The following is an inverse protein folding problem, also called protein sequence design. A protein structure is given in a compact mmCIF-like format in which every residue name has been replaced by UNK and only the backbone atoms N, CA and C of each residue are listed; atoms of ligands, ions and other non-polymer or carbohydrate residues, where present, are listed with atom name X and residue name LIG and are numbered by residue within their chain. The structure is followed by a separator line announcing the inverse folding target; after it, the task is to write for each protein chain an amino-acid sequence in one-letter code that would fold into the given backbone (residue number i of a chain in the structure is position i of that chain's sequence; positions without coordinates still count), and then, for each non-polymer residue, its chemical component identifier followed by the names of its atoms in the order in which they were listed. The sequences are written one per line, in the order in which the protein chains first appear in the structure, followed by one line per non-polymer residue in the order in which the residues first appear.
data_IF_731537907015
#
_entry.id   IF_731537907015
#
_cell.length_a   1.000
_cell.length_b   1.000
_cell.length_c   1.000
_cell.angle_alpha   90.00
_cell.angle_beta   90.00
_cell.angle_gamma   90.00
#
_symmetry.space_group_name_H-M   'P 1'
#
loop_
_entity.id
_entity.type
_entity.pdbx_description
1 polymer ?
#
# COMPACT_ATOMS: atom_id res chain seq x y z
N UNK A 1 -2.37 -23.67 52.35
CA UNK A 1 -3.78 -23.18 50.88
C UNK A 1 -3.27 -21.87 50.06
N UNK A 2 -2.88 -22.18 48.61
CA UNK A 2 -2.47 -21.90 47.76
C UNK A 2 -3.87 -21.21 47.23
N UNK A 3 -3.86 -20.20 46.58
CA UNK A 3 -5.68 -19.53 45.19
C UNK A 3 -4.80 -19.77 43.97
N UNK A 4 -5.82 -20.64 43.69
CA UNK A 4 -5.59 -21.01 42.38
C UNK A 4 -6.87 -20.53 41.36
N UNK A 5 -7.09 -19.23 40.91
CA UNK A 5 -7.87 -18.70 40.09
C UNK A 5 -7.09 -18.22 38.68
N UNK A 6 -7.19 -19.24 38.16
CA UNK A 6 -6.76 -19.24 36.35
C UNK A 6 -6.99 -17.70 36.19
N UNK A 7 -6.76 -16.57 36.05
CA UNK A 7 -6.87 -15.70 34.63
C UNK A 7 -6.47 -16.25 33.51
N UNK A 8 -7.46 -16.77 32.21
CA UNK A 8 -7.16 -16.76 31.24
C UNK A 8 -6.69 -15.35 30.20
N UNK A 9 -5.51 -14.87 30.97
CA UNK A 9 -5.30 -13.81 29.69
C UNK A 9 -4.55 -14.29 28.34
N UNK A 10 -6.19 -14.14 27.52
CA UNK A 10 -5.92 -14.40 26.03
C UNK A 10 -4.64 -13.23 25.57
N UNK A 11 -4.30 -14.23 24.70
CA UNK A 11 -3.15 -13.83 23.72
C UNK A 11 -2.91 -12.38 23.46
N UNK A 12 -1.92 -11.78 24.23
CA UNK A 12 -1.20 -10.59 23.85
C UNK A 12 -0.50 -10.66 22.76
N UNK A 13 -1.55 -9.71 21.76
CA UNK A 13 -1.10 -9.37 20.68
C UNK A 13 -0.07 -9.18 20.23
N UNK A 14 0.84 -9.32 19.23
CA UNK A 14 2.71 -9.10 19.15
C UNK A 14 2.06 -7.95 18.58
N UNK A 15 2.61 -6.33 19.34
CA UNK A 15 2.89 -5.30 19.11
C UNK A 15 4.14 -5.12 17.87
N UNK A 16 2.68 -5.10 17.07
CA UNK A 16 3.46 -4.48 15.56
C UNK A 16 4.00 -3.18 15.48
N UNK A 17 4.87 -2.98 16.54
CA UNK A 17 5.43 -1.70 16.57
C UNK A 17 7.02 -1.91 16.07
N UNK A 18 6.63 -1.15 14.41
CA UNK A 18 7.24 -0.35 14.01
C UNK A 18 7.39 -0.54 12.70
N UNK A 19 6.09 -0.51 11.77
CA UNK A 19 6.09 0.39 10.67
C UNK A 19 6.38 1.94 10.87
N UNK A 20 7.72 1.76 10.85
CA UNK A 20 8.37 3.09 10.11
C UNK A 20 8.28 3.37 9.02
N UNK A 21 7.70 4.89 8.82
CA UNK A 21 7.54 5.25 7.67
C UNK A 21 8.06 5.59 6.21
N UNK A 22 8.29 4.23 5.83
CA UNK A 22 8.81 3.71 5.06
C UNK A 22 8.01 3.75 3.86
N UNK A 23 7.91 4.82 2.69
CA UNK A 23 6.95 4.97 1.49
C UNK A 23 7.67 3.89 0.65
N UNK A 24 6.79 2.49 0.78
CA UNK A 24 7.09 2.07 -0.10
C UNK A 24 6.25 2.07 -1.56
N UNK A 25 6.97 1.58 -2.66
CA UNK A 25 6.10 1.96 -3.56
C UNK A 25 6.10 0.68 -4.76
N UNK A 26 5.04 -0.04 -5.31
CA UNK A 26 4.85 -1.02 -6.02
C UNK A 26 4.46 -1.07 -7.25
N UNK A 27 5.40 -1.69 -8.36
CA UNK A 27 4.98 -1.67 -9.56
C UNK A 27 4.09 -2.58 -9.70
N UNK A 28 3.00 -1.66 -10.47
CA UNK A 28 1.87 -2.97 -10.53
C UNK A 28 1.45 -3.15 -12.15
N UNK A 29 1.25 -4.28 -12.82
CA UNK A 29 0.51 -4.37 -14.15
C UNK A 29 -0.98 -3.97 -14.14
N UNK A 30 -1.50 -3.26 -14.77
CA UNK A 30 -2.81 -3.23 -15.22
C UNK A 30 -3.24 -4.30 -16.22
N UNK A 31 -3.56 -5.34 -15.73
CA UNK A 31 -4.56 -6.59 -16.43
C UNK A 31 -5.51 -5.86 -17.73
N UNK A 32 -5.98 -4.83 -17.28
CA UNK A 32 -7.24 -4.44 -18.47
C UNK A 32 -6.43 -3.58 -19.20
N UNK A 33 -5.25 -2.72 -19.34
CA UNK A 33 -4.45 -2.41 -20.13
C UNK A 33 -3.22 -2.45 -20.53
N UNK A 34 -2.87 -3.07 -20.14
CA UNK A 34 -1.53 -4.13 -20.51
C UNK A 34 -0.20 -2.98 -20.38
N UNK A 35 -0.73 -2.67 -19.34
CA UNK A 35 0.33 -1.21 -18.68
C UNK A 35 0.83 -1.27 -17.47
N UNK A 36 2.54 -1.09 -17.07
CA UNK A 36 3.15 -1.15 -16.09
C UNK A 36 3.03 0.12 -15.69
N UNK A 37 2.25 0.73 -14.21
CA UNK A 37 2.89 1.49 -13.74
C UNK A 37 3.42 1.32 -12.04
N UNK A 38 3.83 2.69 -11.69
CA UNK A 38 4.61 2.77 -10.03
C UNK A 38 3.67 3.18 -9.29
N UNK A 39 2.96 2.68 -8.11
CA UNK A 39 2.36 3.22 -7.30
C UNK A 39 2.72 3.08 -5.86
N UNK A 40 2.37 4.21 -4.96
CA UNK A 40 2.94 3.77 -3.22
C UNK A 40 1.88 2.38 -2.98
N UNK A 41 3.07 1.89 -2.16
CA UNK A 41 1.74 0.57 -1.55
C UNK A 41 0.57 1.02 -0.63
N UNK A 42 0.23 2.30 -0.39
CA UNK A 42 -1.03 2.82 0.29
C UNK A 42 -1.97 2.44 -0.74
N UNK A 43 -1.94 2.51 -2.04
CA UNK A 43 -2.82 2.78 -2.99
C UNK A 43 -3.44 1.03 -3.19
N UNK A 44 -2.93 0.21 -3.36
CA UNK A 44 -2.98 -1.25 -3.16
C UNK A 44 -4.06 -1.85 -1.82
N UNK A 45 -5.49 -1.58 -2.43
CA UNK A 45 -6.68 -1.65 -1.55
C UNK A 45 -6.61 -3.64 -1.26
N UNK A 46 -6.07 -4.10 -2.24
CA UNK A 46 -6.37 -5.53 -1.80
C UNK A 46 -5.62 -6.59 -2.65
N UNK A 47 -5.10 -7.71 -2.45
CA UNK A 47 -4.21 -8.28 -3.00
C UNK A 47 -4.00 -7.87 -4.92
N UNK A 48 -4.73 -8.29 -5.62
CA UNK A 48 -4.88 -7.43 -7.32
C UNK A 48 -5.66 -6.52 -7.45
N UNK A 49 -5.58 -5.38 -6.67
CA UNK A 49 -6.37 -4.33 -7.09
C UNK A 49 -6.06 -2.80 -6.19
N UNK A 50 -5.68 -2.12 -7.24
CA UNK A 50 -5.01 -0.90 -6.80
C UNK A 50 -5.80 0.62 -7.25
N UNK A 51 -6.42 0.93 -6.15
CA UNK A 51 -7.12 2.44 -6.38
C UNK A 51 -6.24 3.59 -7.38
N UNK A 52 -6.77 3.77 -8.05
CA UNK A 52 -5.92 4.78 -9.29
C UNK A 52 -6.71 6.53 -9.10
N UNK A 53 -6.17 7.44 -8.49
CA UNK A 53 -6.38 8.50 -8.79
C UNK A 53 -6.93 8.84 -10.33
N UNK A 54 -9.01 9.38 -10.04
CA UNK A 54 -9.14 9.82 -11.64
C UNK A 54 -8.49 11.09 -12.01
N UNK A 55 -6.94 11.35 -11.92
CA UNK A 55 -6.77 12.13 -12.58
C UNK A 55 -6.49 11.48 -14.49
N UNK A 56 -6.12 12.53 -15.39
CA UNK A 56 -6.17 12.12 -16.59
C UNK A 56 -4.49 12.67 -17.02
N UNK A 57 -4.17 13.17 -15.84
CA UNK A 57 -1.97 14.14 -16.33
C UNK A 57 -1.57 13.61 -15.93
N UNK A 58 -0.49 12.92 -16.04
CA UNK A 58 0.78 12.20 -15.59
C UNK A 58 1.80 13.34 -14.31
N UNK A 59 1.24 14.46 -14.82
CA UNK A 59 2.10 15.24 -14.03
C UNK A 59 0.95 15.61 -12.43
N UNK A 60 0.15 15.04 -12.52
CA UNK A 60 -0.48 15.19 -11.14
C UNK A 60 -0.72 14.15 -10.66
N UNK A 61 -0.81 12.48 -11.19
CA UNK A 61 -0.05 11.32 -11.22
C UNK A 61 1.23 11.47 -10.32
N UNK A 62 2.16 11.57 -11.04
CA UNK A 62 3.15 11.94 -10.07
C UNK A 62 3.12 12.30 -9.14
N UNK A 63 2.77 13.86 -9.17
CA UNK A 63 2.60 14.43 -7.53
C UNK A 63 1.76 13.82 -6.20
N UNK A 64 0.38 12.97 -6.67
CA UNK A 64 -0.19 12.32 -6.34
C UNK A 64 0.60 10.97 -5.44
N UNK A 65 1.49 10.08 -6.52
CA UNK A 65 2.65 9.30 -6.26
C UNK A 65 3.77 9.82 -5.01
N UNK A 66 4.35 10.78 -5.39
CA UNK A 66 5.12 11.32 -4.72
C UNK A 66 4.70 12.04 -3.24
N UNK A 67 3.70 12.56 -3.35
CA UNK A 67 2.58 13.27 -2.02
C UNK A 67 2.45 11.45 -1.14
N UNK A 68 2.17 10.29 -1.87
CA UNK A 68 1.77 9.24 -1.42
C UNK A 68 0.47 9.76 -0.90
N UNK A 69 -0.45 9.99 -1.71
CA UNK A 69 -2.09 10.90 -1.76
C UNK A 69 -2.49 9.62 -1.43
N UNK A 70 -3.46 9.45 -0.23
CA UNK A 70 -4.03 9.03 0.17
C UNK A 70 -4.97 8.01 -0.64
N UNK A 71 -5.76 6.81 -1.15
CA UNK A 71 -6.88 6.78 -1.87
C UNK A 71 -8.06 6.90 -1.05
N UNK A 72 -8.73 8.00 -1.94
CA UNK A 72 -10.61 8.17 -1.11
C UNK A 72 -11.65 7.04 -2.49
N UNK A 73 -12.32 6.80 -1.79
CA UNK A 73 -13.64 6.18 -2.17
C UNK A 73 -13.87 6.31 -3.47
N UNK A 74 -13.24 8.05 -4.04
CA UNK A 74 -13.80 8.28 -5.52
C UNK A 74 -12.39 8.07 -6.18
N UNK A 75 -11.82 7.20 -5.91
CA UNK A 75 -10.71 6.83 -7.09
C UNK A 75 -11.42 5.35 -7.67
N UNK A 76 -10.82 5.44 -8.48
CA UNK A 76 -11.38 3.92 -10.07
C UNK A 76 -10.48 3.04 -9.05
N UNK A 77 -11.44 2.03 -8.94
CA UNK A 77 -10.42 0.77 -8.78
C UNK A 77 -10.35 0.24 -9.94
N UNK A 78 -8.85 -0.66 -10.02
CA UNK A 78 -8.31 -1.29 -11.20
C UNK A 78 -8.14 -2.69 -10.92
N UNK A 79 -7.91 -3.52 -11.56
CA UNK A 79 -7.44 -4.75 -11.49
C UNK A 79 -6.08 -4.64 -11.90
N UNK A 80 -5.14 -5.11 -11.13
CA UNK A 80 -3.75 -5.53 -11.17
C UNK A 80 -2.97 -5.97 -10.34
N UNK A 81 -1.90 -6.31 -10.86
CA UNK A 81 -0.98 -7.56 -10.38
C UNK A 81 0.33 -6.49 -9.96
N UNK A 82 0.45 -6.83 -8.63
CA UNK A 82 1.65 -6.47 -8.78
C UNK A 82 2.76 -7.69 -8.59
N UNK A 83 3.98 -6.16 -9.41
CA UNK A 83 5.08 -7.40 -10.54
C UNK A 83 6.30 -7.33 -8.86
N UNK A 84 6.54 -6.42 -8.63
CA UNK A 84 7.19 -5.55 -7.47
C UNK A 84 7.25 -4.86 -6.44
N UNK A 85 7.90 -4.66 -5.35
CA UNK A 85 7.63 -3.99 -4.33
C UNK A 85 9.26 -3.32 -3.90
N UNK A 86 9.26 -1.98 -4.43
CA UNK A 86 10.43 -1.49 -4.16
C UNK A 86 10.17 -0.34 -2.65
N UNK A 87 11.43 -0.72 -2.35
CA UNK A 87 11.61 0.14 -0.82
C UNK A 87 12.60 1.95 -1.58
N UNK A 88 12.05 2.72 -0.46
CA UNK A 88 12.54 4.73 -1.11
C UNK A 88 14.04 4.24 -1.00
N UNK A 89 15.09 2.91 -1.68
CA UNK A 89 16.55 3.61 -2.20
C UNK A 89 16.61 3.59 -3.36
N UNK A 90 15.56 3.59 -4.31
CA UNK A 90 15.84 3.70 -5.84
C UNK A 90 14.83 4.64 -6.67
N UNK A 91 13.81 5.69 -5.64
CA UNK A 91 13.63 6.58 -6.55
C UNK A 91 14.24 8.08 -6.50
N UNK A 92 16.17 7.94 -6.33
CA UNK A 92 16.60 9.19 -6.45
C UNK A 92 16.97 9.33 -7.68
N UNK A 93 16.63 8.70 -8.93
CA UNK A 93 16.94 8.54 -10.04
C UNK A 93 16.15 8.56 -11.14
N UNK A 94 15.10 8.82 -10.86
CA UNK A 94 13.76 9.08 -11.97
C UNK A 94 13.34 10.41 -12.31
#
# INVERSE_FOLDING_TARGET
MPPNDIMSVRGGSVPANNCNGSKLFSVVHFQDQEEVSVVPSSWIIAENTVAWPPHKNSRRINEAVQSNEKPSDHWKKYRCRVLWTCGKHYLKYL
#
